data_IF_655570673104
#
_entry.id   IF_655570673104
#
_cell.length_a   1.000
_cell.length_b   1.000
_cell.length_c   1.000
_cell.angle_alpha   90.00
_cell.angle_beta   90.00
_cell.angle_gamma   90.00
#
_symmetry.space_group_name_H-M   'P 1'
#
loop_
_entity.id
_entity.type
_entity.pdbx_description
1 polymer ?
#
# COMPACT_ATOMS: atom_id res chain seq x y z
N UNK A 1 -72.66 -18.96 29.73
CA UNK A 1 -71.61 -19.38 28.39
C UNK A 1 -70.96 -17.97 27.38
N UNK A 2 -69.63 -17.53 27.82
CA UNK A 2 -69.03 -16.33 27.52
C UNK A 2 -68.42 -16.55 26.63
N UNK A 3 -68.52 -15.89 25.70
CA UNK A 3 -67.82 -15.93 23.80
C UNK A 3 -66.42 -15.27 23.84
N UNK A 4 -65.88 -15.11 25.25
CA UNK A 4 -64.74 -13.88 25.00
C UNK A 4 -63.14 -14.33 25.19
N UNK A 5 -62.96 -15.66 25.02
CA UNK A 5 -62.05 -16.58 25.81
C UNK A 5 -61.00 -16.57 24.55
N UNK A 6 -61.24 -16.94 23.42
CA UNK A 6 -60.94 -18.09 22.08
C UNK A 6 -60.26 -16.71 21.29
N UNK A 7 -60.70 -15.16 21.22
CA UNK A 7 -59.50 -15.07 20.26
C UNK A 7 -58.17 -14.54 20.59
N UNK A 8 -57.86 -14.78 21.92
CA UNK A 8 -56.09 -14.21 23.06
C UNK A 8 -54.96 -15.15 22.25
N UNK A 9 -55.50 -16.76 22.30
CA UNK A 9 -54.92 -17.95 21.99
C UNK A 9 -54.30 -17.76 20.58
N UNK A 10 -55.37 -17.21 19.36
CA UNK A 10 -54.63 -17.33 18.06
C UNK A 10 -53.45 -15.85 17.69
N UNK A 11 -53.79 -15.30 18.39
CA UNK A 11 -52.72 -13.70 17.44
C UNK A 11 -51.72 -14.05 18.30
N UNK A 12 -50.95 -14.88 19.47
CA UNK A 12 -50.00 -14.89 19.88
C UNK A 12 -49.35 -16.53 18.92
N UNK A 13 -50.20 -17.39 18.84
CA UNK A 13 -49.57 -18.24 17.67
C UNK A 13 -49.14 -17.65 16.68
N UNK A 14 -49.77 -16.62 15.77
CA UNK A 14 -49.38 -16.36 14.97
C UNK A 14 -48.11 -15.69 14.26
N UNK A 15 -47.98 -14.08 15.74
CA UNK A 15 -46.61 -13.86 16.16
C UNK A 15 -45.69 -14.39 16.26
N UNK A 16 -45.52 -15.82 16.90
CA UNK A 16 -44.25 -16.72 16.77
C UNK A 16 -44.36 -17.54 15.51
N UNK A 17 -45.10 -17.53 14.81
CA UNK A 17 -45.03 -18.18 13.36
C UNK A 17 -44.44 -17.26 12.59
N UNK A 18 -44.58 -15.82 12.44
CA UNK A 18 -44.41 -15.13 11.78
C UNK A 18 -42.96 -14.81 12.44
N UNK A 19 -42.85 -14.60 13.86
CA UNK A 19 -41.24 -14.16 14.30
C UNK A 19 -40.31 -15.85 13.92
N UNK A 20 -40.80 -17.16 13.76
CA UNK A 20 -40.28 -18.44 13.51
C UNK A 20 -39.89 -17.96 11.88
N UNK A 21 -40.81 -17.65 11.07
CA UNK A 21 -40.29 -17.74 9.36
C UNK A 21 -39.28 -16.15 9.60
N UNK A 22 -39.80 -15.16 10.03
CA UNK A 22 -38.48 -14.39 10.33
C UNK A 22 -37.37 -14.61 10.70
N UNK A 23 -37.26 -15.44 11.43
CA UNK A 23 -35.53 -15.82 12.02
C UNK A 23 -35.13 -17.26 10.71
N UNK A 24 -36.09 -17.98 10.38
CA UNK A 24 -35.60 -18.98 10.04
C UNK A 24 -35.55 -18.69 8.01
N UNK A 25 -35.75 -17.77 7.33
CA UNK A 25 -35.32 -17.05 6.27
C UNK A 25 -33.94 -16.49 5.99
N UNK A 26 -33.74 -16.19 7.22
CA UNK A 26 -31.71 -15.64 7.35
C UNK A 26 -30.97 -16.39 7.55
N UNK A 27 -31.23 -17.66 7.89
CA UNK A 27 -29.83 -18.71 7.23
C UNK A 27 -29.17 -18.46 6.08
N UNK A 28 -28.71 -17.21 5.57
CA UNK A 28 -27.35 -17.10 5.21
C UNK A 28 -26.53 -17.03 5.49
N UNK A 29 -24.98 -18.22 5.27
CA UNK A 29 -24.32 -18.11 6.08
C UNK A 29 -23.39 -16.79 6.22
N UNK A 30 -23.45 -16.43 7.21
CA UNK A 30 -22.83 -15.04 7.38
C UNK A 30 -21.32 -15.40 7.72
N UNK A 31 -20.78 -14.91 6.42
CA UNK A 31 -19.49 -15.55 6.24
C UNK A 31 -18.44 -14.32 6.94
N UNK A 32 -17.87 -14.50 8.12
CA UNK A 32 -16.89 -13.52 8.99
C UNK A 32 -16.15 -12.52 7.90
N UNK A 33 -16.36 -11.18 8.41
CA UNK A 33 -15.75 -10.40 7.90
C UNK A 33 -14.29 -10.57 7.57
N UNK A 34 -13.51 -10.86 8.75
CA UNK A 34 -12.13 -11.52 8.26
C UNK A 34 -11.83 -12.48 7.33
N UNK A 35 -12.89 -13.75 7.48
CA UNK A 35 -12.72 -14.35 6.46
C UNK A 35 -12.93 -14.13 4.66
N UNK A 36 -14.11 -13.39 4.76
CA UNK A 36 -13.81 -12.88 3.64
C UNK A 36 -12.53 -11.65 3.26
N UNK A 37 -12.01 -11.18 4.05
CA UNK A 37 -10.64 -10.47 3.20
C UNK A 37 -9.81 -11.31 3.31
N UNK A 38 -9.65 -12.50 4.19
CA UNK A 38 -8.44 -13.49 3.51
C UNK A 38 -8.85 -14.18 2.10
N UNK A 39 -10.46 -14.43 1.97
CA UNK A 39 -10.23 -14.68 0.96
C UNK A 39 -10.51 -14.02 -0.16
N UNK A 40 -10.82 -13.00 -0.10
CA UNK A 40 -10.39 -11.97 -1.51
C UNK A 40 -8.54 -11.50 -1.94
N UNK A 41 -8.05 -11.60 -0.68
CA UNK A 41 -6.23 -11.64 -0.58
C UNK A 41 -5.73 -13.05 -1.52
N UNK A 42 -6.45 -14.08 -0.98
CA UNK A 42 -6.26 -14.90 -1.54
C UNK A 42 -6.63 -15.10 -3.15
N UNK A 43 -7.79 -14.30 -3.43
CA UNK A 43 -8.21 -14.87 -5.09
C UNK A 43 -7.54 -13.54 -5.70
N UNK A 44 -6.95 -12.41 -5.32
CA UNK A 44 -6.46 -11.62 -5.70
C UNK A 44 -4.98 -12.20 -6.29
N UNK A 45 -3.80 -13.03 -4.58
CA UNK A 45 -3.09 -13.59 -5.46
C UNK A 45 -3.00 -14.69 -6.30
N UNK A 46 -4.13 -15.42 -6.13
CA UNK A 46 -4.34 -16.73 -7.13
C UNK A 46 -4.56 -15.96 -8.69
N UNK A 47 -5.32 -14.94 -8.52
CA UNK A 47 -5.15 -14.20 -9.82
C UNK A 47 -3.72 -14.33 -10.40
N UNK A 48 -3.08 -13.15 -10.09
CA UNK A 48 -1.89 -12.61 -9.97
C UNK A 48 -1.19 -13.95 -10.32
N UNK A 49 -0.86 -14.90 -9.57
CA UNK A 49 -0.35 -16.02 -10.19
C UNK A 49 -0.75 -16.73 -11.38
N UNK A 50 -1.87 -16.76 -11.67
CA UNK A 50 -2.18 -17.55 -13.06
C UNK A 50 -1.71 -16.43 -13.99
N UNK A 51 -1.92 -14.96 -14.17
CA UNK A 51 -1.33 -14.57 -14.94
C UNK A 51 -0.21 -14.13 -15.54
N UNK A 52 0.43 -14.35 -14.10
CA UNK A 52 2.54 -14.64 -14.48
C UNK A 52 2.13 -15.67 -15.05
N UNK A 53 1.73 -16.53 -15.06
CA UNK A 53 2.19 -17.91 -15.37
C UNK A 53 1.99 -17.96 -17.14
N UNK A 54 1.11 -17.07 -17.18
CA UNK A 54 -0.05 -17.01 -19.04
C UNK A 54 1.78 -16.61 -20.10
N UNK A 55 1.67 -17.43 -20.79
CA UNK A 55 2.58 -16.99 -21.94
C UNK A 55 3.04 -15.63 -22.23
N UNK A 56 3.71 -14.90 -22.86
CA UNK A 56 4.25 -13.81 -22.91
C UNK A 56 4.44 -13.12 -21.55
N UNK A 57 4.14 -13.54 -20.35
CA UNK A 57 4.09 -12.69 -19.01
C UNK A 57 5.78 -12.57 -18.63
N UNK A 58 6.93 -13.32 -19.24
CA UNK A 58 7.70 -13.86 -18.57
C UNK A 58 9.00 -14.03 -19.90
N UNK A 59 10.37 -13.86 -19.53
CA UNK A 59 11.30 -13.44 -20.86
C UNK A 59 11.91 -14.95 -20.10
N UNK A 60 11.74 -15.89 -19.63
CA UNK A 60 12.53 -17.21 -19.22
C UNK A 60 11.36 -17.36 -18.41
N UNK A 61 11.79 -19.18 -18.68
CA UNK A 61 10.63 -19.98 -17.88
C UNK A 61 10.72 -19.55 -16.30
N UNK A 62 9.53 -19.62 -15.93
CA UNK A 62 9.51 -19.40 -14.09
C UNK A 62 8.85 -20.41 -13.63
N UNK A 63 9.00 -20.80 -12.54
CA UNK A 63 7.95 -21.69 -11.42
C UNK A 63 6.60 -21.68 -11.16
N UNK A 64 6.01 -22.62 -10.97
CA UNK A 64 4.63 -22.05 -10.03
C UNK A 64 5.15 -21.60 -9.11
N UNK A 65 5.73 -21.64 -7.97
CA UNK A 65 6.85 -21.14 -6.52
C UNK A 65 7.16 -19.75 -7.14
N UNK A 66 7.64 -19.39 -8.34
CA UNK A 66 8.18 -17.98 -8.21
C UNK A 66 6.63 -16.92 -9.01
N UNK A 67 5.78 -17.60 -9.20
CA UNK A 67 4.83 -17.16 -10.07
C UNK A 67 3.94 -16.69 -8.56
N UNK A 68 3.77 -17.62 -7.80
CA UNK A 68 2.99 -17.77 -6.54
C UNK A 68 3.84 -16.47 -5.38
N UNK A 69 4.91 -16.94 -5.60
CA UNK A 69 5.90 -15.73 -4.39
C UNK A 69 5.60 -14.27 -5.12
N UNK A 70 6.00 -14.24 -6.43
CA UNK A 70 5.79 -12.70 -7.17
C UNK A 70 4.64 -11.94 -6.68
N UNK A 71 3.33 -12.71 -6.85
CA UNK A 71 2.04 -12.24 -6.91
C UNK A 71 1.63 -11.73 -5.55
N UNK A 72 2.45 -12.86 -4.15
CA UNK A 72 1.88 -13.32 -3.06
C UNK A 72 2.72 -11.48 -2.72
N UNK A 73 3.75 -10.95 -3.00
CA UNK A 73 4.95 -10.24 -2.40
C UNK A 73 4.25 -8.97 -3.21
N UNK A 74 3.71 -9.22 -4.58
CA UNK A 74 3.34 -7.82 -4.90
C UNK A 74 2.03 -7.05 -4.34
N UNK A 75 0.82 -8.54 -4.19
CA UNK A 75 -0.26 -8.07 -3.80
C UNK A 75 -0.55 -7.71 -2.10
N UNK A 76 0.34 -8.52 -1.53
CA UNK A 76 0.65 -7.91 -0.12
C UNK A 76 2.09 -6.63 0.38
N UNK A 77 2.37 -6.22 -0.54
CA UNK A 77 3.08 -5.40 -0.89
C UNK A 77 4.22 -5.42 -0.10
N UNK A 78 5.07 -6.55 -0.10
CA UNK A 78 6.09 -6.72 0.78
C UNK A 78 7.21 -6.47 0.23
N UNK A 79 7.35 -6.62 -1.42
CA UNK A 79 8.83 -5.89 -1.58
C UNK A 79 9.67 -7.75 -1.92
N UNK A 80 9.41 -7.93 -1.34
CA UNK A 80 10.62 -9.92 -1.11
C UNK A 80 10.53 -10.17 -2.93
N UNK A 81 11.85 -10.40 -3.96
CA UNK A 81 11.65 -11.06 -4.56
C UNK A 81 12.85 -12.17 -5.00
N UNK A 82 12.17 -13.16 -5.51
CA UNK A 82 13.49 -14.83 -5.49
C UNK A 82 13.24 -14.77 -6.81
N UNK A 83 12.90 -13.71 -7.79
CA UNK A 83 13.80 -13.84 -9.11
C UNK A 83 13.55 -12.45 -9.86
N UNK A 84 14.71 -11.45 -10.97
CA UNK A 84 14.72 -10.45 -10.91
C UNK A 84 14.09 -9.42 -11.58
N UNK A 85 12.68 -8.82 -11.11
CA UNK A 85 11.82 -8.09 -12.12
C UNK A 85 11.74 -7.46 -13.21
N UNK A 86 12.77 -7.01 -13.71
CA UNK A 86 13.63 -6.45 -14.71
C UNK A 86 13.80 -7.04 -15.93
N UNK A 87 14.76 -8.35 -15.14
CA UNK A 87 15.05 -9.15 -16.61
C UNK A 87 14.05 -10.61 -16.52
N UNK A 88 13.48 -10.85 -16.15
CA UNK A 88 12.31 -12.10 -15.44
C UNK A 88 11.43 -11.98 -16.02
N UNK A 89 10.40 -10.84 -16.23
CA UNK A 89 9.33 -10.24 -16.66
C UNK A 89 9.35 -9.39 -17.58
N UNK A 90 8.42 -9.36 -18.26
CA UNK A 90 8.21 -8.62 -19.97
C UNK A 90 6.93 -7.82 -19.62
N UNK A 91 7.56 -6.74 -20.57
CA UNK A 91 6.29 -5.54 -19.96
C UNK A 91 4.86 -5.65 -19.66
N UNK A 92 4.68 -6.89 -20.01
CA UNK A 92 3.29 -6.77 -19.79
C UNK A 92 3.48 -8.23 -18.39
N UNK A 93 3.88 -8.75 -17.84
CA UNK A 93 3.80 -9.06 -16.48
C UNK A 93 4.50 -7.96 -15.36
N UNK A 94 5.44 -7.07 -16.16
CA UNK A 94 5.41 -6.17 -15.18
C UNK A 94 4.13 -5.28 -14.73
N UNK A 95 3.50 -4.86 -16.08
CA UNK A 95 1.89 -4.41 -15.60
C UNK A 95 1.34 -5.05 -14.32
N UNK A 96 1.45 -6.59 -14.56
CA UNK A 96 0.46 -7.26 -13.65
C UNK A 96 0.86 -7.29 -11.89
N UNK A 97 2.43 -6.94 -12.50
CA UNK A 97 2.57 -6.65 -10.77
C UNK A 97 2.27 -5.04 -10.79
N UNK A 98 2.66 -4.77 -11.22
CA UNK A 98 2.17 -2.91 -10.76
C UNK A 98 0.90 -2.78 -9.91
N UNK A 99 -0.28 -3.42 -11.21
CA UNK A 99 -1.73 -3.64 -11.02
C UNK A 99 -1.49 -4.16 -9.57
N UNK A 100 -1.26 -5.70 -9.33
CA UNK A 100 -0.93 -6.33 -8.24
C UNK A 100 -0.56 -5.16 -6.60
N UNK A 101 0.84 -4.89 -7.03
CA UNK A 101 1.32 -3.86 -6.08
C UNK A 101 -0.53 -2.73 -5.95
N UNK A 102 -0.83 -1.83 -6.50
CA UNK A 102 -1.71 -0.56 -7.11
C UNK A 102 -2.83 -1.02 -5.95
N UNK A 103 -3.76 -2.36 -6.17
CA UNK A 103 -4.29 -2.78 -5.73
C UNK A 103 -4.27 -3.47 -4.28
N UNK A 104 -2.95 -3.67 -3.74
CA UNK A 104 -2.83 -4.04 -2.91
C UNK A 104 -2.25 -2.79 -2.15
N UNK A 105 -1.67 -1.84 -2.48
CA UNK A 105 -0.98 -0.57 -2.03
C UNK A 105 -2.82 0.25 -1.34
N UNK A 106 -3.58 0.03 -2.07
CA UNK A 106 -4.87 0.47 -1.78
C UNK A 106 -5.21 0.31 -0.12
N UNK A 107 -4.98 -0.37 0.31
CA UNK A 107 -5.89 -1.46 2.01
C UNK A 107 -6.80 -1.94 0.90
N UNK A 108 -6.59 -3.30 1.78
CA UNK A 108 -7.30 -4.66 1.59
C UNK A 108 -9.48 -4.29 1.81
N UNK A 109 -8.93 -3.60 2.68
CA UNK A 109 -10.16 -2.86 3.30
C UNK A 109 -11.07 -1.86 1.55
N UNK A 110 -10.33 -1.11 0.96
CA UNK A 110 -11.15 -0.78 -0.23
C UNK A 110 -11.36 -1.55 -1.49
N UNK A 111 -10.41 -2.26 -1.42
CA UNK A 111 -10.72 -3.67 -2.18
C UNK A 111 -11.77 -4.43 -2.04
N UNK A 112 -12.29 -4.71 -0.65
CA UNK A 112 -13.65 -5.34 -0.43
C UNK A 112 -14.50 -4.16 -0.58
N UNK A 113 -14.79 -3.19 -0.21
CA UNK A 113 -15.53 -2.59 -0.39
C UNK A 113 -16.07 -2.08 -1.55
N UNK A 114 -15.04 -2.34 -2.52
CA UNK A 114 -15.25 -1.98 -4.44
C UNK A 114 -15.53 -3.09 -5.24
N UNK A 115 -15.14 -4.37 -4.44
CA UNK A 115 -15.32 -5.74 -4.86
C UNK A 115 -16.84 -5.97 -4.31
N UNK A 116 -17.38 -5.70 -3.35
CA UNK A 116 -19.45 -5.74 -3.17
C UNK A 116 -19.70 -4.84 -3.57
N UNK A 117 -19.44 -3.35 -4.65
CA UNK A 117 -20.01 -2.54 -5.22
C UNK A 117 -20.06 -3.17 -6.66
N UNK A 118 -18.54 -3.76 -7.11
CA UNK A 118 -18.69 -4.21 -8.59
C UNK A 118 -19.57 -5.40 -8.55
N UNK A 119 -20.04 -6.34 -7.97
CA UNK A 119 -21.43 -7.28 -7.80
C UNK A 119 -22.59 -6.78 -7.35
N UNK A 120 -22.34 -5.99 -7.52
CA UNK A 120 -24.23 -5.11 -7.17
C UNK A 120 -24.31 -5.47 -5.79
N UNK A 121 -23.85 -5.50 -4.70
CA UNK A 121 -24.28 -6.18 -3.62
C UNK A 121 -24.76 -4.75 -2.92
N UNK A 122 -25.56 -4.21 -2.31
CA UNK A 122 -25.90 -3.30 -1.60
C UNK A 122 -24.75 -3.69 -0.55
N UNK A 123 -23.77 -2.80 0.13
CA UNK A 123 -23.15 -2.92 1.06
C UNK A 123 -23.81 -3.02 2.83
N UNK A 124 -23.81 -4.11 3.65
CA UNK A 124 -24.31 -3.96 4.74
C UNK A 124 -23.85 -3.32 5.85
N UNK A 125 -25.24 -2.78 6.27
CA UNK A 125 -24.72 -2.37 7.32
C UNK A 125 -23.75 -2.38 8.03
N UNK A 126 -23.39 -3.58 8.48
CA UNK A 126 -22.89 -3.98 9.71
C UNK A 126 -21.10 -4.20 8.67
N UNK A 127 -20.83 -4.64 7.50
CA UNK A 127 -20.04 -4.06 6.65
C UNK A 127 -19.58 -2.61 6.70
N UNK A 128 -20.24 -1.93 6.35
CA UNK A 128 -20.02 -0.22 6.60
C UNK A 128 -19.67 -0.04 8.17
N UNK A 129 -19.77 -0.69 9.61
CA UNK A 129 -19.58 -0.14 10.74
C UNK A 129 -17.90 -1.24 10.97
N UNK A 130 -18.34 -2.26 10.02
CA UNK A 130 -16.70 -2.43 10.58
C UNK A 130 -15.94 -1.84 9.52
N UNK A 131 -16.10 -1.39 8.63
CA UNK A 131 -14.98 -0.40 7.59
C UNK A 131 -14.87 0.75 8.33
N UNK A 132 -15.98 1.30 9.32
CA UNK A 132 -15.48 2.55 9.78
C UNK A 132 -14.89 2.29 11.41
N UNK A 133 -15.50 0.85 11.66
CA UNK A 133 -14.13 1.01 13.21
C UNK A 133 -12.41 0.59 12.53
N UNK A 134 -12.54 -0.11 11.66
CA UNK A 134 -10.98 -0.20 11.02
C UNK A 134 -10.49 1.05 10.98
N UNK A 135 -11.59 2.32 10.54
CA UNK A 135 -10.71 2.97 10.12
C UNK A 135 -11.28 4.51 10.90
N UNK A 136 -11.94 4.33 12.10
CA UNK A 136 -11.68 5.39 13.65
C UNK A 136 -12.62 5.83 13.08
N UNK A 137 -14.37 5.67 12.12
CA UNK A 137 -14.67 6.93 11.54
C UNK A 137 -16.05 6.27 12.40
N UNK A 138 -16.82 7.48 12.84
CA UNK A 138 -18.10 7.98 13.42
C UNK A 138 -19.43 7.30 12.50
N UNK A 139 -19.43 7.68 11.48
CA UNK A 139 -20.56 7.78 10.46
C UNK A 139 -20.41 6.91 9.19
N UNK A 140 -21.38 5.34 8.99
CA UNK A 140 -20.82 4.66 7.78
C UNK A 140 -21.41 5.46 6.54
N UNK A 141 -22.22 6.21 6.37
CA UNK A 141 -22.49 7.63 4.87
C UNK A 141 -21.40 7.84 4.64
N UNK A 142 -20.44 8.50 4.96
CA UNK A 142 -19.34 9.06 4.65
C UNK A 142 -18.35 8.66 3.95
N UNK A 143 -18.07 6.95 4.51
CA UNK A 143 -17.17 6.05 4.11
C UNK A 143 -16.72 6.08 2.58
N UNK A 144 -17.88 5.72 1.35
CA UNK A 144 -17.23 6.03 0.02
C UNK A 144 -17.34 7.10 -0.23
N UNK A 145 -17.45 8.13 0.16
CA UNK A 145 -16.83 9.80 -0.28
C UNK A 145 -15.30 9.54 0.05
N UNK A 146 -15.10 9.12 1.16
CA UNK A 146 -13.54 9.22 2.32
C UNK A 146 -12.89 8.43 1.28
N UNK A 147 -13.06 7.02 0.99
CA UNK A 147 -12.50 6.24 -0.04
C UNK A 147 -12.29 6.65 -1.33
N UNK A 148 -13.16 6.98 -2.12
CA UNK A 148 -12.93 7.69 -3.45
C UNK A 148 -11.99 9.44 -3.31
N UNK A 149 -12.17 9.63 -1.89
CA UNK A 149 -10.81 11.16 -2.16
C UNK A 149 -9.69 10.57 -1.30
N UNK A 150 -9.77 9.45 -0.91
CA UNK A 150 -8.37 9.12 -0.58
C UNK A 150 -7.96 8.10 -1.90
N UNK A 151 -8.28 7.58 -2.82
CA UNK A 151 -7.95 7.03 -3.90
C UNK A 151 -7.84 8.06 -4.76
N UNK A 152 -7.93 9.23 -5.10
CA UNK A 152 -7.86 10.22 -5.97
C UNK A 152 -6.85 11.29 -5.25
N UNK A 153 -6.46 11.02 -3.94
CA UNK A 153 -5.52 11.87 -3.25
C UNK A 153 -3.92 10.44 -4.18
N UNK A 154 -4.23 9.85 -3.40
CA UNK A 154 -3.14 8.76 -3.21
C UNK A 154 -2.26 8.82 -5.25
N UNK A 155 -3.92 8.55 -5.89
CA UNK A 155 -3.39 8.78 -7.44
C UNK A 155 -2.83 10.11 -8.13
N UNK A 156 -3.33 11.09 -7.24
CA UNK A 156 -2.34 12.58 -7.63
C UNK A 156 -0.93 12.36 -7.24
N UNK A 157 -0.50 11.91 -5.78
CA UNK A 157 0.53 12.11 -5.37
C UNK A 157 1.31 11.09 -6.57
N UNK A 158 1.17 9.73 -6.52
CA UNK A 158 1.52 8.94 -7.05
C UNK A 158 2.11 9.52 -8.72
N UNK A 159 0.84 10.04 -9.36
CA UNK A 159 0.72 10.78 -10.71
C UNK A 159 1.95 11.90 -10.68
N UNK A 160 1.91 12.53 -9.30
CA UNK A 160 3.03 13.91 -9.27
C UNK A 160 4.35 13.70 -9.43
N UNK A 161 4.08 12.21 -8.50
CA UNK A 161 5.70 11.51 -8.49
C UNK A 161 6.40 10.81 -9.45
N UNK A 162 5.46 10.06 -10.29
CA UNK A 162 5.77 9.48 -11.93
C UNK A 162 6.20 11.07 -13.04
N UNK A 163 5.76 11.90 -12.74
CA UNK A 163 5.56 12.97 -13.71
C UNK A 163 7.25 13.65 -13.00
N UNK A 164 7.91 13.50 -12.16
CA UNK A 164 9.09 14.12 -11.87
C UNK A 164 10.06 13.28 -11.98
N UNK A 165 9.83 11.80 -12.06
CA UNK A 165 10.39 10.94 -11.87
C UNK A 165 10.86 10.84 -13.54
N UNK A 166 9.99 10.90 -14.48
CA UNK A 166 9.58 10.73 -15.78
C UNK A 166 10.67 11.99 -16.37
N UNK A 167 10.73 13.02 -15.89
CA UNK A 167 10.99 14.15 -16.80
C UNK A 167 12.56 14.26 -16.38
N UNK A 168 12.85 14.02 -14.85
CA UNK A 168 14.24 13.88 -14.41
C UNK A 168 14.90 12.34 -15.65
N UNK A 169 14.53 11.67 -15.32
CA UNK A 169 14.90 10.58 -16.18
C UNK A 169 15.15 10.40 -17.45
N UNK A 170 14.57 11.62 -18.28
CA UNK A 170 14.50 11.55 -19.71
C UNK A 170 15.23 12.28 -20.28
N UNK A 171 15.36 13.37 -19.10
CA UNK A 171 16.78 14.54 -19.34
C UNK A 171 18.25 13.95 -18.99
N UNK A 172 18.13 13.23 -17.87
CA UNK A 172 19.71 12.43 -17.60
C UNK A 172 19.65 11.76 -18.16
N UNK A 173 18.95 11.23 -19.16
CA UNK A 173 19.30 9.89 -20.21
C UNK A 173 19.58 8.45 -18.99
N UNK A 174 18.99 8.55 -17.89
CA UNK A 174 19.28 7.64 -17.21
C UNK A 174 18.14 6.12 -17.61
N UNK A 175 17.09 6.58 -18.06
CA UNK A 175 16.27 5.35 -19.29
C UNK A 175 15.71 6.19 -20.39
N UNK A 176 15.75 4.96 -21.41
CA UNK A 176 15.26 5.53 -22.98
C UNK A 176 14.22 6.25 -23.24
N UNK A 177 14.03 7.94 -23.44
CA UNK A 177 12.71 7.79 -23.42
C UNK A 177 11.66 7.33 -23.84
N UNK A 178 11.93 6.51 -24.44
CA UNK A 178 10.42 5.88 -24.72
C UNK A 178 9.62 4.77 -23.50
N UNK A 179 10.89 4.60 -22.31
CA UNK A 179 10.96 3.39 -21.80
C UNK A 179 10.26 4.44 -20.49
N UNK A 180 11.01 5.65 -20.26
CA UNK A 180 10.99 6.47 -19.15
C UNK A 180 9.56 6.59 -17.98
N UNK A 181 8.48 6.51 -19.07
CA UNK A 181 6.82 6.93 -18.45
C UNK A 181 6.82 5.84 -17.53
N UNK A 182 6.89 4.92 -18.34
CA UNK A 182 6.08 3.20 -17.02
C UNK A 182 7.41 2.82 -16.10
N UNK A 183 8.73 3.36 -16.50
CA UNK A 183 9.73 3.32 -15.24
C UNK A 183 9.09 4.00 -14.16
N UNK A 184 9.05 5.25 -14.49
CA UNK A 184 8.55 6.70 -13.92
C UNK A 184 7.06 5.85 -13.05
N UNK A 185 6.39 5.45 -13.36
CA UNK A 185 4.92 4.98 -13.26
C UNK A 185 5.30 4.14 -12.00
N UNK A 186 5.75 2.74 -12.68
CA UNK A 186 6.80 1.72 -11.73
C UNK A 186 7.12 1.95 -10.48
N UNK A 187 8.10 2.70 -10.35
CA UNK A 187 9.11 3.12 -9.21
C UNK A 187 7.64 4.12 -8.56
N UNK A 188 6.95 4.89 -8.85
CA UNK A 188 6.49 6.07 -8.22
C UNK A 188 5.12 4.99 -7.17
N UNK A 189 4.59 4.12 -8.18
CA UNK A 189 3.38 3.13 -7.30
C UNK A 189 4.51 2.61 -6.30
N UNK A 190 5.65 1.32 -6.55
CA UNK A 190 6.27 0.74 -5.27
C UNK A 190 6.19 1.57 -4.28
N UNK A 191 6.73 2.87 -4.85
CA UNK A 191 7.29 3.78 -3.59
C UNK A 191 6.32 3.81 -3.08
N UNK A 192 5.02 4.79 -3.23
CA UNK A 192 3.71 5.04 -2.57
C UNK A 192 3.60 4.11 -2.01
N UNK A 193 3.07 3.11 -2.88
CA UNK A 193 2.40 1.52 -1.90
C UNK A 193 3.31 0.76 -1.27
N UNK A 194 4.71 1.62 -0.75
CA UNK A 194 5.58 0.63 -0.04
C UNK A 194 6.48 -0.65 -0.49
N UNK A 195 6.23 -0.90 -2.28
CA UNK A 195 5.69 -2.56 -2.14
C UNK A 195 7.69 -2.78 -2.46
N UNK A 196 8.54 -1.77 -2.81
CA UNK A 196 9.77 -2.64 -2.90
C UNK A 196 10.59 -3.32 -4.37
N UNK A 197 9.58 -2.98 -5.35
CA UNK A 197 10.15 -3.49 -5.87
C UNK A 197 10.73 -2.40 -7.45
N UNK A 198 11.59 -3.16 -7.74
CA UNK A 198 12.63 -2.30 -8.73
C UNK A 198 12.64 -3.05 -10.39
N UNK A 199 12.84 -1.61 -11.32
CA UNK A 199 13.09 -2.53 -12.25
C UNK A 199 14.58 -2.38 -13.00
N UNK A 200 15.27 -1.56 -12.24
CA UNK A 200 16.58 -1.16 -12.11
C UNK A 200 17.48 -2.12 -12.29
N UNK A 201 17.27 -3.05 -10.97
CA UNK A 201 18.25 -4.69 -10.22
C UNK A 201 18.54 -5.33 -11.45
N UNK A 202 19.61 -5.89 -12.05
CA UNK A 202 20.14 -6.94 -12.96
C UNK A 202 20.11 -6.03 -14.20
N UNK A 203 20.01 -4.38 -14.55
CA UNK A 203 20.51 -3.53 -15.46
C UNK A 203 21.64 -3.37 -14.88
N UNK A 204 23.03 -3.95 -16.17
CA UNK A 204 24.27 -3.80 -16.11
C UNK A 204 25.17 -2.37 -15.66
N UNK A 205 24.05 -1.00 -16.40
CA UNK A 205 24.11 0.14 -15.87
C UNK A 205 23.86 0.67 -14.05
N UNK A 206 23.54 -0.39 -13.50
CA UNK A 206 22.60 -0.07 -11.96
C UNK A 206 23.28 -1.41 -11.32
N UNK A 207 24.40 -1.76 -10.69
CA UNK A 207 24.18 -3.09 -10.42
C UNK A 207 23.97 -2.96 -9.12
N UNK A 208 23.70 -2.05 -8.01
CA UNK A 208 23.22 -1.91 -7.40
C UNK A 208 21.30 -1.43 -6.85
N UNK A 209 20.70 -1.78 -8.04
CA UNK A 209 19.33 -1.11 -8.12
C UNK A 209 19.32 0.16 -8.89
N UNK A 210 18.52 0.89 -7.68
CA UNK A 210 17.74 2.12 -8.10
C UNK A 210 18.90 3.24 -8.69
N UNK A 211 18.64 4.39 -9.45
CA UNK A 211 19.89 5.21 -9.53
C UNK A 211 19.73 6.39 -8.30
N UNK A 212 20.95 6.49 -7.79
CA UNK A 212 21.08 7.05 -6.49
C UNK A 212 21.45 8.48 -6.65
N UNK A 213 20.68 9.40 -7.80
CA UNK A 213 20.89 10.44 -7.63
C UNK A 213 19.59 11.25 -6.90
N UNK A 214 19.95 12.85 -6.77
CA UNK A 214 19.56 13.10 -5.15
C UNK A 214 18.00 12.95 -5.62
N UNK A 215 17.82 13.65 -7.04
CA UNK A 215 16.32 13.81 -7.29
C UNK A 215 15.51 12.07 -7.40
N UNK A 216 15.63 11.43 -7.70
CA UNK A 216 15.42 10.02 -7.55
C UNK A 216 15.32 9.60 -6.36
N UNK A 217 16.00 9.93 -5.19
CA UNK A 217 16.04 9.31 -3.78
C UNK A 217 15.36 10.24 -3.26
N UNK A 218 14.89 11.37 -3.43
CA UNK A 218 14.42 12.50 -2.87
C UNK A 218 13.02 12.14 -3.61
N UNK A 219 12.51 11.84 -4.60
CA UNK A 219 11.42 11.73 -4.77
C UNK A 219 10.32 10.64 -4.17
N UNK A 220 11.19 9.28 -4.26
CA UNK A 220 11.05 8.12 -3.77
C UNK A 220 10.86 7.73 -2.63
N UNK A 221 11.51 8.20 -1.82
CA UNK A 221 11.68 8.25 -0.33
C UNK A 221 10.66 9.77 0.15
N UNK A 222 9.82 10.76 -0.87
CA UNK A 222 8.94 11.44 -0.14
C UNK A 222 7.69 10.42 -0.53
N UNK A 223 7.77 10.04 -1.36
CA UNK A 223 6.19 8.74 -2.05
C UNK A 223 6.43 8.03 -0.73
N UNK A 224 7.82 7.13 -0.57
CA UNK A 224 7.29 5.75 0.41
C UNK A 224 6.71 6.87 2.16
N UNK A 225 7.33 8.06 2.49
CA UNK A 225 6.62 8.77 3.39
C UNK A 225 5.29 8.85 3.25
N UNK A 226 4.86 9.61 2.21
CA UNK A 226 3.56 9.82 2.56
C UNK A 226 2.74 8.47 2.50
N UNK A 227 3.31 7.62 1.65
CA UNK A 227 2.00 6.31 1.48
C UNK A 227 2.49 5.62 3.01
N UNK A 228 2.97 5.92 3.84
CA UNK A 228 3.51 5.04 5.21
C UNK A 228 2.44 6.00 5.82
N UNK A 229 2.30 7.05 5.77
CA UNK A 229 1.30 7.84 6.56
C UNK A 229 -0.38 7.11 6.84
N UNK A 230 -0.88 6.75 6.00
CA UNK A 230 -2.10 5.82 6.28
C UNK A 230 -3.38 6.23 5.87
N UNK A 231 -4.02 5.97 5.66
CA UNK A 231 -5.53 6.70 5.28
C UNK A 231 -5.88 7.40 6.62
N UNK A 232 -5.95 7.42 7.69
CA UNK A 232 -6.82 8.42 8.67
C UNK A 232 -6.26 9.57 8.68
N UNK A 233 -4.84 9.52 8.32
CA UNK A 233 -3.88 11.15 8.12
C UNK A 233 -4.68 11.85 6.89
N UNK A 234 -4.78 11.39 6.06
CA UNK A 234 -5.02 11.77 4.86
C UNK A 234 -6.02 12.45 4.52
N UNK A 235 -7.66 11.42 6.04
CA UNK A 235 -8.52 11.83 5.96
C UNK A 235 -9.03 13.48 6.63
N UNK A 236 -7.95 13.23 7.77
CA UNK A 236 -8.02 14.17 8.80
C UNK A 236 -7.52 15.21 8.13
N UNK A 237 -6.78 15.09 6.85
CA UNK A 237 -6.21 16.57 6.25
C UNK A 237 -7.20 17.07 5.28
N UNK A 238 -7.64 15.91 5.17
CA UNK A 238 -9.35 16.09 3.75
C UNK A 238 -10.35 17.04 4.68
N UNK A 239 -10.29 16.40 5.63
CA UNK A 239 -11.65 17.03 6.64
C UNK A 239 -11.54 18.86 6.45
N UNK A 240 -10.42 19.02 7.00
CA UNK A 240 -9.47 20.21 7.18
C UNK A 240 -9.58 21.17 6.64
N UNK A 241 -9.47 20.99 5.47
CA UNK A 241 -9.24 22.33 3.68
C UNK A 241 -10.22 22.92 3.65
N UNK A 242 -11.82 22.38 4.04
CA UNK A 242 -12.85 23.51 3.75
C UNK A 242 -12.88 23.96 4.91
N UNK A 243 -12.52 24.00 5.71
CA UNK A 243 -12.75 25.03 7.29
C UNK A 243 -12.11 25.60 7.42
N UNK A 244 -10.47 26.20 6.91
CA UNK A 244 -9.78 27.16 6.62
C UNK A 244 -10.76 28.11 6.21
N UNK A 245 -11.73 28.04 5.01
CA UNK A 245 -12.73 28.89 4.35
C UNK A 245 -13.67 29.35 5.33
N UNK A 246 -13.75 28.67 6.03
CA UNK A 246 -15.11 28.77 7.23
C UNK A 246 -14.78 30.06 8.37
N UNK A 247 -13.82 30.31 8.83
CA UNK A 247 -13.68 30.62 9.99
C UNK A 247 -13.55 30.12 10.95
N UNK A 248 -13.87 29.00 11.14
CA UNK A 248 -14.26 28.05 12.33
C UNK A 248 -12.63 27.55 13.08
N UNK A 249 -12.61 27.75 14.17
CA UNK A 249 -11.30 27.11 14.94
C UNK A 249 -10.73 25.51 14.39
N UNK A 250 -9.38 25.72 13.94
CA UNK A 250 -8.82 24.44 13.76
C UNK A 250 -8.92 23.80 14.99
N UNK A 251 -9.86 22.46 15.15
CA UNK A 251 -9.20 21.67 16.27
C UNK A 251 -8.42 20.68 15.97
N UNK A 252 -7.30 20.78 17.39
CA UNK A 252 -6.44 19.98 17.35
C UNK A 252 -6.39 18.63 16.40
N UNK A 253 -5.25 18.37 15.52
CA UNK A 253 -4.95 16.88 15.42
C UNK A 253 -5.23 15.75 16.13
N UNK A 254 -5.83 15.04 15.77
CA UNK A 254 -6.31 13.72 17.05
C UNK A 254 -4.99 13.04 17.11
N UNK A 255 -5.08 12.04 18.12
CA UNK A 255 -4.28 11.59 18.88
C UNK A 255 -3.31 10.56 18.06
N UNK A 256 -4.14 9.86 16.58
CA UNK A 256 -3.57 9.00 15.98
C UNK A 256 -2.69 9.68 14.76
N UNK A 257 -3.14 10.84 14.68
CA UNK A 257 -2.26 11.84 13.73
C UNK A 257 -1.00 11.99 14.07
N UNK A 258 -1.32 12.34 15.27
CA UNK A 258 -0.10 13.01 15.85
C UNK A 258 1.03 12.07 16.04
N UNK A 259 0.75 10.84 17.06
CA UNK A 259 1.77 9.38 17.10
C UNK A 259 2.23 9.49 15.35
N UNK A 260 1.18 9.13 14.78
CA UNK A 260 1.66 8.43 13.26
C UNK A 260 2.87 9.85 12.82
N UNK A 261 2.73 11.14 12.92
CA UNK A 261 3.32 11.79 12.45
C UNK A 261 4.98 11.53 13.52
N UNK A 262 5.03 11.87 14.57
CA UNK A 262 6.01 11.91 15.33
C UNK A 262 6.18 10.71 15.43
N UNK A 263 6.01 9.55 15.38
CA UNK A 263 6.75 7.98 15.21
C UNK A 263 7.53 8.37 14.25
N UNK A 264 7.05 8.87 12.78
CA UNK A 264 7.40 8.59 11.83
C UNK A 264 8.86 9.31 11.50
N UNK A 265 8.78 10.85 12.14
CA UNK A 265 9.50 11.68 12.06
C UNK A 265 11.03 10.95 12.90
N UNK A 266 10.47 10.54 14.18
CA UNK A 266 11.55 10.31 15.12
C UNK A 266 12.44 9.17 14.78
N UNK A 267 11.58 7.98 14.54
CA UNK A 267 12.33 6.78 13.51
C UNK A 267 13.09 7.04 12.39
N UNK A 268 12.82 8.07 11.57
CA UNK A 268 13.38 8.59 10.28
C UNK A 268 14.80 9.00 10.88
N UNK A 269 14.63 9.90 11.88
CA UNK A 269 15.89 10.71 12.42
C UNK A 269 17.34 10.10 13.08
N UNK A 270 16.37 8.78 13.91
CA UNK A 270 17.35 7.66 14.48
C UNK A 270 17.91 6.89 13.51
N UNK A 271 16.65 6.34 12.42
CA UNK A 271 17.67 5.27 11.71
C UNK A 271 18.94 6.45 10.62
N UNK A 272 18.24 7.76 10.21
CA UNK A 272 19.61 8.35 9.66
C UNK A 272 20.51 8.77 10.07
N UNK A 273 20.22 9.16 11.00
CA UNK A 273 21.87 9.66 12.53
C UNK A 273 22.51 8.79 12.78
N UNK A 274 21.50 7.22 13.25
CA UNK A 274 22.36 6.03 13.14
C UNK A 274 23.33 5.68 12.38
N UNK A 275 22.46 5.65 11.18
CA UNK A 275 23.56 5.11 9.88
C UNK A 275 24.45 5.88 9.23
N UNK A 276 24.65 7.69 9.35
CA UNK A 276 25.79 8.33 9.49
C UNK A 276 26.65 8.32 10.44
N UNK A 277 26.65 8.13 11.26
CA UNK A 277 27.26 7.88 12.55
C UNK A 277 27.81 6.65 12.42
N UNK A 278 27.26 5.42 12.29
CA UNK A 278 27.48 4.14 12.20
C UNK A 278 28.68 3.73 10.79
N UNK A 279 28.20 4.21 9.65
CA UNK A 279 28.77 3.55 8.44
C UNK A 279 30.15 4.64 7.94
N UNK A 280 30.21 5.65 8.92
CA UNK A 280 31.18 6.88 8.25
C UNK A 280 32.12 6.25 9.80
N UNK A 281 32.30 6.09 10.80
CA UNK A 281 33.07 5.58 11.76
C UNK A 281 33.84 4.65 11.30
N UNK A 282 33.41 3.32 10.83
CA UNK A 282 33.53 1.95 10.70
C UNK A 282 33.90 2.01 9.42
N UNK A 283 34.03 2.92 8.45
CA UNK A 283 35.18 2.48 6.75
C UNK A 283 33.89 1.74 6.11
N UNK A 284 32.26 1.85 6.44
CA UNK A 284 31.63 1.35 5.87
C UNK A 284 31.16 1.52 4.28
N UNK A 285 30.40 1.68 3.60
CA UNK A 285 29.30 2.01 2.45
C UNK A 285 29.58 3.12 2.15
N UNK A 286 29.56 3.96 3.09
CA UNK A 286 28.95 5.10 2.73
C UNK A 286 30.83 6.34 3.09
N UNK A 287 31.72 5.42 3.73
CA UNK A 287 33.02 6.02 3.90
C UNK A 287 33.47 7.12 2.47
N UNK A 288 33.53 6.43 1.43
CA UNK A 288 34.06 6.77 -0.16
C UNK A 288 33.00 7.80 -0.63
N UNK A 289 32.32 7.95 -0.09
CA UNK A 289 30.90 8.84 -0.89
C UNK A 289 31.31 10.21 -0.71
N UNK A 290 30.86 11.07 -1.42
CA UNK A 290 30.94 12.74 -0.87
C UNK A 290 29.87 13.19 0.39
N UNK A 291 30.06 13.59 0.98
CA UNK A 291 29.32 14.22 2.03
C UNK A 291 27.40 14.70 1.50
N UNK A 292 27.29 14.86 0.48
CA UNK A 292 25.80 15.08 -0.18
C UNK A 292 25.48 13.67 -0.71
N UNK A 293 26.19 13.16 -1.13
CA UNK A 293 25.64 11.64 -1.21
C UNK A 293 25.57 10.91 0.15
N UNK A 294 26.33 10.91 0.69
CA UNK A 294 26.72 10.69 2.07
C UNK A 294 24.83 10.84 3.16
N UNK A 295 24.54 11.87 3.10
CA UNK A 295 23.38 12.47 3.85
C UNK A 295 22.60 11.81 3.16
N UNK A 296 22.45 11.76 1.85
CA UNK A 296 21.10 11.49 1.32
C UNK A 296 20.90 10.03 1.46
N UNK A 297 21.84 9.41 0.93
CA UNK A 297 21.63 8.08 0.98
C UNK A 297 21.10 7.30 2.25
N UNK A 298 21.91 7.66 3.26
CA UNK A 298 21.42 7.12 4.56
C UNK A 298 20.14 7.95 4.90
N UNK A 299 19.51 9.01 4.34
CA UNK A 299 17.92 9.50 4.76
C UNK A 299 17.42 8.33 3.88
N UNK A 300 17.65 8.17 2.60
CA UNK A 300 16.81 7.81 1.67
C UNK A 300 16.41 6.40 2.17
N UNK A 301 17.85 5.54 2.95
CA UNK A 301 17.79 4.14 3.51
C UNK A 301 17.22 3.85 4.91
N UNK A 302 17.25 5.13 5.75
CA UNK A 302 16.10 5.01 6.88
C UNK A 302 15.14 5.25 6.47
N UNK A 303 14.72 5.85 5.43
CA UNK A 303 13.28 6.36 4.98
C UNK A 303 12.32 4.78 4.38
N UNK A 304 13.37 3.85 3.54
CA UNK A 304 13.21 2.57 3.13
C UNK A 304 13.19 1.82 3.85
N UNK A 305 13.46 1.35 4.77
CA UNK A 305 13.89 0.71 6.24
C UNK A 305 12.22 0.23 6.68
N UNK A 306 11.35 1.48 6.21
CA UNK A 306 9.91 1.27 6.92
C UNK A 306 9.09 0.99 6.18
N UNK A 307 9.44 -0.41 5.59
CA UNK A 307 8.15 -1.23 4.96
C UNK A 307 9.04 -0.76 3.42
N UNK A 308 9.66 0.19 2.59
CA UNK A 308 9.75 0.37 1.13
C UNK A 308 10.30 -0.55 0.57
N UNK A 309 11.38 -1.25 1.28
CA UNK A 309 12.06 -2.27 0.72
C UNK A 309 13.27 -2.20 -0.42
N UNK A 310 13.03 -0.57 -1.02
CA UNK A 310 14.19 -0.28 -1.68
C UNK A 310 15.42 -0.09 -1.24
N UNK A 311 16.75 -0.56 -1.57
CA UNK A 311 17.89 0.07 -1.57
C UNK A 311 18.85 0.96 -1.81
N UNK A 312 18.88 1.80 -1.37
CA UNK A 312 19.78 3.24 -1.16
C UNK A 312 21.32 3.08 -1.27
N UNK A 313 21.57 1.96 -0.95
CA UNK A 313 23.08 1.37 -1.18
C UNK A 313 23.74 0.81 -2.72
N UNK A 314 24.58 0.57 -3.08
CA UNK A 314 24.81 -0.11 -4.27
C UNK A 314 25.40 -1.19 -3.91
N UNK A 315 25.30 -2.28 -2.77
CA UNK A 315 25.64 -3.71 -2.09
C UNK A 315 25.29 -3.27 -0.86
N UNK A 316 23.64 -4.02 -0.55
CA UNK A 316 22.98 -3.86 0.71
C UNK A 316 24.29 -4.88 1.50
N UNK A 317 24.32 -5.87 0.65
CA UNK A 317 25.12 -7.34 1.43
C UNK A 317 26.35 -6.55 2.44
N UNK A 318 26.69 -5.27 1.96
CA UNK A 318 28.47 -4.73 2.63
C UNK A 318 27.89 -3.70 3.36
N UNK A 319 26.68 -3.48 4.18
CA UNK A 319 26.44 -3.00 5.38
C UNK A 319 26.72 -3.71 6.43
N UNK A 320 27.21 -3.25 7.41
CA UNK A 320 27.99 -3.26 8.97
C UNK A 320 26.93 -3.87 9.28
N UNK A 321 27.10 -4.99 10.47
CA UNK A 321 25.86 -5.34 11.09
C UNK A 321 25.03 -4.83 11.94
N UNK A 322 25.60 -3.99 12.65
CA UNK A 322 25.41 -2.63 14.07
C UNK A 322 24.37 -2.23 12.83
N UNK A 323 24.75 -1.82 11.42
CA UNK A 323 23.82 -0.80 11.13
C UNK A 323 22.72 -1.48 10.40
N UNK A 324 22.75 -3.00 10.14
CA UNK A 324 21.36 -4.00 9.66
C UNK A 324 20.49 -3.65 10.57
N UNK A 325 21.10 -4.09 11.81
CA UNK A 325 20.57 -4.00 13.02
C UNK A 325 19.55 -2.71 13.62
N UNK A 326 20.35 -1.26 13.65
CA UNK A 326 19.48 0.01 13.32
C UNK A 326 18.39 -0.21 12.30
N UNK A 327 18.53 -0.73 11.04
CA UNK A 327 17.30 -0.59 10.21
C UNK A 327 16.32 -1.54 10.60
N UNK A 328 16.24 -2.78 11.94
CA UNK A 328 15.41 -4.14 12.12
C UNK A 328 14.52 -3.07 13.00
#
# INVERSE_FOLDING_TARGET
MNPATDQGASSGQTFDRVAQEAMGTQRRRYVPIPLRLVAALALLIGVGTVLLLLPGMTTQPITFMDALFTATSAAAVTGLAVVTTSTTFTRLGQWVILLLMQIGGLGFLVLVVLTLRLLGRRISLLDRLAVSSSLGLTSPGAIMRILIRTVAIMLVVEGVGTAILWVHWSMAGIVPSNEAPFYALFHAVAAFCNAGFDLFTGLPQYPGGLPADATTLITLGLLVVFGGLGIPVYMELLQRWPIRRSGRRLHRFSLHTRLAFWSALILILVGWVGLLVHEYRLGGVLSDLSFQDRVLRAWFQSVSARTAGFSGFTDFSNIDDGSQLLLI
#
